data_IF_188272114781
#
_entry.id   IF_188272114781
#
_cell.length_a   1.000
_cell.length_b   1.000
_cell.length_c   1.000
_cell.angle_alpha   90.00
_cell.angle_beta   90.00
_cell.angle_gamma   90.00
#
_symmetry.space_group_name_H-M   'P 1'
#
loop_
_entity.id
_entity.type
_entity.pdbx_description
1 polymer ?
#
# COMPACT_ATOMS: atom_id res chain seq x y z
N UNK A 1 18.04 9.43 -2.20
CA UNK A 1 18.03 8.56 -1.90
C UNK A 1 17.14 7.17 -1.78
N UNK A 2 17.23 6.21 -2.52
CA UNK A 2 15.86 5.54 -2.74
C UNK A 2 15.65 4.84 -1.02
N UNK A 3 14.84 4.26 -0.59
CA UNK A 3 14.15 3.32 0.57
C UNK A 3 14.73 1.98 0.93
N UNK A 4 15.56 1.74 2.27
CA UNK A 4 15.23 0.36 2.05
C UNK A 4 14.12 -0.13 2.10
N UNK A 5 13.96 -1.62 2.41
CA UNK A 5 12.57 -2.38 2.29
C UNK A 5 12.02 -2.35 3.63
N UNK A 6 13.00 -1.78 4.90
CA UNK A 6 12.85 -1.53 6.21
C UNK A 6 12.00 -0.43 6.21
N UNK A 7 13.09 0.73 5.65
CA UNK A 7 11.75 2.12 5.73
C UNK A 7 10.91 2.37 5.07
N UNK A 8 10.25 1.90 3.73
CA UNK A 8 9.17 1.61 3.22
C UNK A 8 8.14 0.84 4.23
N UNK A 9 8.64 -0.03 4.91
CA UNK A 9 7.16 -0.73 5.60
C UNK A 9 6.96 0.24 6.92
N UNK A 10 8.07 0.61 7.26
CA UNK A 10 7.82 1.60 8.76
C UNK A 10 7.13 2.59 8.42
N UNK A 11 6.95 3.36 7.40
CA UNK A 11 6.87 4.46 7.05
C UNK A 11 5.24 3.79 6.69
N UNK A 12 4.57 2.74 5.48
CA UNK A 12 3.48 2.47 5.44
C UNK A 12 2.78 2.02 6.87
N UNK A 13 3.48 1.75 7.62
CA UNK A 13 2.91 1.31 9.20
C UNK A 13 2.56 2.57 10.07
N UNK A 14 3.12 3.47 9.33
CA UNK A 14 3.01 4.92 10.53
C UNK A 14 1.73 5.32 10.11
N UNK A 15 1.12 5.31 8.48
CA UNK A 15 0.35 5.50 7.89
C UNK A 15 -0.75 4.89 8.85
N UNK A 16 -0.68 3.60 8.75
CA UNK A 16 -1.55 2.68 8.95
C UNK A 16 -2.06 2.54 10.31
N UNK A 17 -1.33 3.13 11.36
CA UNK A 17 -1.28 3.41 12.56
C UNK A 17 -2.46 4.59 12.89
N UNK A 18 -2.64 5.52 11.75
CA UNK A 18 -3.32 6.43 11.66
C UNK A 18 -4.90 6.20 11.22
N UNK A 19 -5.16 5.27 10.24
CA UNK A 19 -6.05 5.08 9.99
C UNK A 19 -7.13 3.72 11.00
N UNK A 20 -6.42 3.43 12.07
CA UNK A 20 -6.69 2.87 13.35
C UNK A 20 -7.70 3.46 14.54
N UNK A 21 -7.68 4.26 13.96
CA UNK A 21 -8.39 5.39 14.91
C UNK A 21 -10.27 5.70 13.99
N UNK A 22 -9.87 5.49 12.50
CA UNK A 22 -10.85 5.94 12.02
C UNK A 22 -12.08 4.57 11.57
N UNK A 23 -11.10 3.15 11.60
CA UNK A 23 -11.51 1.86 11.31
C UNK A 23 -10.64 1.08 12.37
N UNK A 24 -11.52 0.50 12.99
CA UNK A 24 -11.21 -0.80 14.14
C UNK A 24 -11.05 -2.02 13.21
N UNK A 25 -10.03 -2.44 13.32
CA UNK A 25 -9.89 -4.03 13.26
C UNK A 25 -10.06 -4.89 14.10
N UNK A 26 -10.06 -6.12 14.04
CA UNK A 26 -9.85 -7.22 14.98
C UNK A 26 -8.40 -7.75 14.83
N UNK A 27 -7.51 -8.08 16.10
CA UNK A 27 -6.27 -8.39 16.45
C UNK A 27 -6.07 -9.72 15.46
N UNK A 28 -6.67 -10.57 15.14
CA UNK A 28 -6.67 -10.97 13.71
C UNK A 28 -6.79 -10.35 12.80
N UNK A 29 -7.27 -10.05 12.19
CA UNK A 29 -7.19 -9.12 10.97
C UNK A 29 -6.35 -8.18 10.88
N UNK A 30 -5.26 -7.60 11.81
CA UNK A 30 -3.86 -6.64 11.74
C UNK A 30 -3.25 -7.72 11.61
N UNK A 31 -2.93 -9.11 11.94
CA UNK A 31 -2.19 -9.69 12.04
C UNK A 31 -2.01 -10.93 10.52
N UNK A 32 -3.12 -10.88 9.98
CA UNK A 32 -3.32 -11.27 8.68
C UNK A 32 -2.59 -10.21 8.04
N UNK A 33 -2.86 -8.47 7.61
CA UNK A 33 -1.85 -7.50 6.86
C UNK A 33 -0.96 -7.52 7.21
N UNK A 34 -0.48 -7.89 8.52
CA UNK A 34 0.30 -7.97 8.78
C UNK A 34 1.85 -8.84 8.08
N UNK A 35 1.01 -9.93 7.88
CA UNK A 35 1.57 -10.91 6.89
C UNK A 35 1.13 -11.10 5.75
N UNK A 36 1.07 -10.12 5.38
CA UNK A 36 0.47 -9.61 3.53
C UNK A 36 -0.70 -10.50 3.06
N UNK A 37 -1.58 -11.15 4.00
CA UNK A 37 -2.44 -11.50 3.92
C UNK A 37 -3.87 -10.77 3.90
N UNK A 38 -5.06 -10.44 3.45
CA UNK A 38 -5.88 -9.87 2.94
C UNK A 38 -6.76 -10.46 3.42
N UNK A 39 -7.29 -9.75 4.35
CA UNK A 39 -8.84 -9.99 5.09
C UNK A 39 -10.23 -10.02 4.68
N UNK A 40 -10.95 -10.56 4.47
CA UNK A 40 -12.00 -10.82 3.74
C UNK A 40 -13.46 -9.98 4.54
N UNK A 41 -13.16 -9.05 5.31
CA UNK A 41 -14.14 -8.06 5.47
C UNK A 41 -14.37 -6.69 5.11
N UNK A 42 -15.39 -6.05 5.34
CA UNK A 42 -15.60 -4.29 4.67
C UNK A 42 -14.83 -3.93 5.44
N UNK A 43 -14.86 -3.95 6.95
CA UNK A 43 -13.30 -3.33 7.99
C UNK A 43 -12.15 -3.22 7.23
N UNK A 44 -11.30 -4.50 7.16
CA UNK A 44 -10.21 -4.75 6.17
C UNK A 44 -9.74 -3.96 4.90
N UNK A 45 -11.18 -3.61 4.12
CA UNK A 45 -11.08 -3.27 2.82
C UNK A 45 -11.03 -1.83 3.06
N UNK A 46 -12.07 -1.06 4.12
CA UNK A 46 -12.00 0.31 4.13
C UNK A 46 -10.51 0.74 5.31
N UNK A 47 -10.02 -0.07 6.33
CA UNK A 47 -9.10 0.29 6.32
C UNK A 47 -7.82 0.56 5.42
N UNK A 48 -7.96 -0.25 4.16
CA UNK A 48 -6.76 -0.43 3.40
C UNK A 48 -6.96 0.68 2.09
N UNK A 49 -8.35 1.02 2.47
CA UNK A 49 -8.37 2.33 1.41
C UNK A 49 -8.03 3.44 2.44
N UNK A 50 -8.35 3.58 3.24
CA UNK A 50 -7.27 4.70 4.24
C UNK A 50 -5.88 4.98 4.27
N UNK A 51 -5.24 3.71 3.89
CA UNK A 51 -3.81 3.85 4.26
C UNK A 51 -3.56 3.96 2.86
N UNK A 52 -4.23 3.43 2.08
CA UNK A 52 -3.60 4.15 0.13
C UNK A 52 -4.36 5.43 0.37
N UNK A 53 -4.91 6.02 0.25
CA UNK A 53 -5.38 7.18 0.30
C UNK A 53 -4.27 8.37 1.22
N UNK A 54 -3.13 7.49 2.23
CA UNK A 54 -2.52 8.08 3.33
C UNK A 54 -1.27 8.24 2.32
N UNK A 55 -0.62 7.37 1.38
CA UNK A 55 0.29 6.32 0.44
C UNK A 55 0.09 7.25 -0.55
N UNK A 56 -0.88 8.03 -0.81
CA UNK A 56 -1.13 8.66 -2.48
C UNK A 56 -1.39 7.76 -3.17
N UNK A 57 -1.94 6.54 -3.13
CA UNK A 57 -1.98 5.18 -4.27
C UNK A 57 -3.80 5.56 -4.76
N UNK A 58 -4.68 6.26 -4.20
CA UNK A 58 -5.79 6.15 -4.07
C UNK A 58 -6.30 8.02 -3.64
N UNK A 59 -6.85 8.46 -4.86
CA UNK A 59 -7.32 9.57 -4.88
C UNK A 59 -8.50 9.86 -3.60
N UNK A 60 -9.16 10.64 -3.47
CA UNK A 60 -9.93 11.53 -2.17
C UNK A 60 -11.54 10.36 -2.63
N UNK A 61 -11.49 10.28 -3.82
CA UNK A 61 -12.75 9.84 -4.40
C UNK A 61 -12.42 8.11 -4.73
N UNK A 62 -11.09 7.17 -4.11
CA UNK A 62 -11.32 5.88 -4.05
C UNK A 62 -10.50 5.53 -5.46
N UNK A 63 -9.99 6.35 -6.13
CA UNK A 63 -9.79 6.17 -8.01
C UNK A 63 -7.81 5.51 -7.58
N UNK A 64 -7.64 4.62 -8.06
CA UNK A 64 -6.50 4.36 -7.98
C UNK A 64 -5.32 5.32 -9.04
N UNK A 65 -4.31 5.79 -8.53
CA UNK A 65 -3.53 6.69 -9.06
C UNK A 65 -1.99 6.30 -9.86
N UNK A 66 -2.42 5.15 -10.44
CA UNK A 66 -1.56 4.51 -11.47
C UNK A 66 -0.27 4.98 -11.69
N UNK A 67 -0.06 6.57 -12.29
CA UNK A 67 1.35 7.17 -12.26
C UNK A 67 1.56 7.65 -11.15
N UNK A 68 1.11 7.90 -10.08
CA UNK A 68 1.50 8.61 -8.76
C UNK A 68 2.38 7.14 -8.46
N UNK A 69 1.73 5.66 -8.50
CA UNK A 69 2.25 4.50 -7.92
C UNK A 69 3.31 4.70 -8.56
N UNK A 70 3.85 4.44 -10.51
CA UNK A 70 4.19 4.23 -11.12
C UNK A 70 5.99 5.05 -10.60
N UNK A 71 5.59 6.31 -10.60
CA UNK A 71 6.83 7.42 -10.24
C UNK A 71 7.09 6.75 -9.28
N UNK A 72 6.08 6.54 -8.01
CA UNK A 72 7.16 5.83 -6.48
C UNK A 72 7.73 4.45 -6.43
N UNK A 73 7.28 3.83 -7.09
CA UNK A 73 8.38 2.51 -7.52
C UNK A 73 9.67 2.64 -8.43
N UNK A 74 9.41 3.72 -9.43
CA UNK A 74 11.00 4.11 -9.79
C UNK A 74 11.55 4.41 -8.81
N UNK A 75 11.34 5.56 -8.37
CA UNK A 75 11.90 6.13 -7.16
C UNK A 75 12.70 5.45 -6.18
N UNK A 76 11.63 4.57 -5.55
CA UNK A 76 12.09 3.61 -4.62
C UNK A 76 12.96 2.57 -5.30
N UNK A 77 13.12 2.28 -6.34
CA UNK A 77 14.05 0.96 -6.97
C UNK A 77 14.47 1.24 -8.12
N UNK A 78 14.77 2.77 -7.70
CA UNK A 78 15.63 3.46 -9.11
C UNK A 78 17.23 2.75 -9.32
N UNK A 79 17.68 1.72 -8.48
CA UNK A 79 18.65 0.80 -8.71
C UNK A 79 18.45 -0.34 -8.99
N UNK A 80 17.05 -0.81 -8.83
CA UNK A 80 16.77 -2.49 -9.08
C UNK A 80 15.72 -2.39 -10.21
N UNK A 81 16.48 -2.90 -11.49
CA UNK A 81 15.35 -2.79 -13.33
C UNK A 81 14.08 -4.25 -12.69
N UNK A 82 14.84 -4.94 -11.71
CA UNK A 82 13.95 -6.57 -11.72
C UNK A 82 12.96 -6.01 -11.09
N UNK A 83 12.80 -5.17 -9.52
CA UNK A 83 11.46 -4.84 -8.84
C UNK A 83 11.04 -3.77 -9.65
N UNK A 84 11.52 -3.16 -10.80
CA UNK A 84 10.70 -2.12 -11.48
C UNK A 84 9.50 -2.69 -12.52
N UNK A 85 10.86 -3.72 -12.74
CA UNK A 85 9.52 -4.77 -13.91
C UNK A 85 8.55 -5.42 -13.65
N UNK A 86 8.73 -6.11 -12.32
CA UNK A 86 7.86 -6.83 -11.39
C UNK A 86 6.81 -6.03 -11.06
N UNK A 87 7.06 -4.87 -10.26
CA UNK A 87 6.03 -3.79 -9.98
C UNK A 87 4.94 -3.01 -11.09
N UNK A 88 5.51 -2.86 -12.08
CA UNK A 88 4.64 -2.82 -13.55
C UNK A 88 4.11 -3.87 -14.04
N UNK A 89 4.35 -5.62 -13.55
CA UNK A 89 3.87 -6.71 -14.25
C UNK A 89 2.45 -6.42 -13.41
N UNK A 90 2.94 -6.07 -12.15
CA UNK A 90 1.80 -6.76 -11.01
C UNK A 90 0.61 -5.21 -11.55
N UNK A 91 1.03 -4.13 -11.78
CA UNK A 91 0.31 -3.26 -11.94
C UNK A 91 -0.97 -3.33 -13.25
N UNK A 92 -0.60 -3.76 -14.27
CA UNK A 92 -0.98 -4.14 -15.31
C UNK A 92 -1.83 -5.37 -15.07
N UNK A 93 -1.56 -5.97 -14.37
CA UNK A 93 -2.15 -7.18 -13.89
C UNK A 93 -3.46 -7.04 -13.22
N UNK A 94 -3.13 -5.63 -11.96
CA UNK A 94 -4.22 -5.49 -11.10
C UNK A 94 -5.04 -4.10 -11.60
N UNK A 95 -4.77 -4.24 -12.73
CA UNK A 95 -5.54 -2.61 -13.29
C UNK A 95 -7.02 -2.99 -13.44
N UNK A 96 -7.92 -2.13 -12.62
CA UNK A 96 -9.39 -2.08 -12.90
C UNK A 96 -9.79 -2.29 -14.40
#
# INVERSE_FOLDING_TARGET
>A
ASRTPTEIKNWILAEALSCSSEVQLSENELQMLVSHKLPNSKSSKCYLACVYKKVGWLDAKGRYQADKVKSFVSDEYAGDAAKIEASQKLFDTCKP
#
